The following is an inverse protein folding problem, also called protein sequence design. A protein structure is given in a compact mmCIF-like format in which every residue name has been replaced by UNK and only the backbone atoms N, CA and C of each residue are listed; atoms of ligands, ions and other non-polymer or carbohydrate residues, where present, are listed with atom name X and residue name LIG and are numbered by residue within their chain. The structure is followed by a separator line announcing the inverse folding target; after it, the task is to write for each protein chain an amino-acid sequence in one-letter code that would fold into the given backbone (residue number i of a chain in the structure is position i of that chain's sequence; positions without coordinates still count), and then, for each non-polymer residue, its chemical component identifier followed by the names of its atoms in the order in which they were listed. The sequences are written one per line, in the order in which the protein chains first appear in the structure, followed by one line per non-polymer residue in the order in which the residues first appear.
data_IF_174352110569
#
_entry.id   IF_174352110569
#
_cell.length_a   1.000
_cell.length_b   1.000
_cell.length_c   1.000
_cell.angle_alpha   90.00
_cell.angle_beta   90.00
_cell.angle_gamma   90.00
#
_symmetry.space_group_name_H-M   'P 1'
#
loop_
_entity.id
_entity.type
_entity.pdbx_description
1 polymer ?
#
# COMPACT_ATOMS: atom_id res chain seq x y z
N UNK A 1 -27.81 24.88 -0.75
CA UNK A 1 -27.94 24.41 -2.38
C UNK A 1 -26.73 23.36 -2.11
N UNK A 2 -27.21 22.15 -2.76
CA UNK A 2 -26.21 21.00 -2.74
C UNK A 2 -26.22 20.40 -4.33
N UNK A 3 -24.94 20.73 -4.39
CA UNK A 3 -23.96 20.39 -6.25
C UNK A 3 -23.81 18.88 -6.22
N UNK A 4 -25.18 18.13 -6.41
CA UNK A 4 -25.20 16.85 -7.02
C UNK A 4 -24.87 16.71 -8.44
N UNK A 5 -23.84 16.37 -8.88
CA UNK A 5 -23.90 16.30 -10.87
C UNK A 5 -24.63 14.76 -10.41
N UNK A 6 -25.19 14.53 -11.19
CA UNK A 6 -25.93 12.87 -11.51
C UNK A 6 -25.60 13.38 -13.12
N UNK A 7 -24.82 12.06 -13.21
CA UNK A 7 -24.14 11.60 -14.60
C UNK A 7 -25.76 10.78 -15.67
N UNK A 8 -25.88 11.40 -16.64
CA UNK A 8 -26.78 10.93 -17.45
C UNK A 8 -26.14 10.27 -18.72
N UNK A 9 -26.22 8.92 -19.19
CA UNK A 9 -25.49 8.04 -20.06
C UNK A 9 -25.91 8.56 -21.45
N UNK A 10 -25.12 9.17 -22.13
CA UNK A 10 -25.00 9.30 -23.41
C UNK A 10 -23.91 8.67 -24.15
N UNK A 11 -23.39 7.78 -24.87
CA UNK A 11 -22.32 6.84 -25.43
C UNK A 11 -21.19 7.74 -25.90
N UNK A 12 -20.06 8.08 -25.59
CA UNK A 12 -18.88 8.23 -26.51
C UNK A 12 -18.23 9.07 -26.00
N UNK A 13 -18.47 10.00 -24.58
CA UNK A 13 -17.40 10.74 -24.32
C UNK A 13 -17.22 10.52 -23.09
N UNK A 14 -15.23 10.80 -23.37
CA UNK A 14 -14.42 10.06 -22.06
C UNK A 14 -15.03 11.13 -20.89
N UNK A 15 -15.43 10.27 -18.98
CA UNK A 15 -15.75 10.71 -18.00
C UNK A 15 -15.15 12.18 -17.83
N UNK A 16 -13.77 12.05 -17.84
CA UNK A 16 -12.91 13.11 -17.15
C UNK A 16 -12.72 14.34 -18.02
N UNK A 17 -13.61 14.38 -19.28
CA UNK A 17 -13.21 15.92 -20.21
C UNK A 17 -14.27 16.64 -19.34
N UNK A 18 -15.19 16.76 -18.79
CA UNK A 18 -16.45 16.86 -18.33
C UNK A 18 -16.34 17.61 -16.90
N UNK A 19 -15.09 17.06 -16.11
CA UNK A 19 -14.51 17.40 -15.23
C UNK A 19 -13.74 18.84 -15.12
N UNK A 20 -14.28 19.78 -13.83
CA UNK A 20 -13.60 20.85 -13.73
C UNK A 20 -12.24 20.67 -13.15
N UNK A 21 -11.35 21.66 -13.82
CA UNK A 21 -9.82 21.55 -13.92
C UNK A 21 -9.56 20.91 -12.25
N UNK A 22 -9.66 21.16 -11.39
CA UNK A 22 -9.41 20.61 -9.85
C UNK A 22 -10.00 19.39 -9.53
N UNK A 23 -11.34 19.00 -10.03
CA UNK A 23 -12.00 18.00 -9.85
C UNK A 23 -10.56 16.82 -10.91
N UNK A 24 -10.37 16.96 -11.93
CA UNK A 24 -9.25 16.16 -12.96
C UNK A 24 -7.92 16.23 -12.10
N UNK A 25 -7.34 17.38 -11.56
CA UNK A 25 -6.15 17.25 -10.47
C UNK A 25 -5.88 16.20 -9.50
N UNK A 26 -7.09 16.21 -8.89
CA UNK A 26 -7.62 15.07 -7.95
C UNK A 26 -7.49 13.88 -8.82
N UNK A 27 -8.43 13.67 -9.69
CA UNK A 27 -8.40 12.21 -10.40
C UNK A 27 -7.17 11.58 -10.80
N UNK A 28 -6.42 12.78 -10.82
CA UNK A 28 -4.69 12.32 -11.86
C UNK A 28 -3.57 11.97 -10.68
N UNK A 29 -3.66 13.06 -9.36
CA UNK A 29 -2.81 12.73 -8.25
C UNK A 29 -2.80 11.36 -7.50
N UNK A 30 -4.53 10.69 -7.68
CA UNK A 30 -4.76 9.64 -6.84
C UNK A 30 -4.80 8.40 -7.83
N UNK A 31 -4.76 8.26 -9.04
CA UNK A 31 -4.13 7.54 -9.70
C UNK A 31 -2.80 7.36 -10.20
N UNK A 32 -2.01 8.51 -10.30
CA UNK A 32 -0.67 8.76 -9.72
C UNK A 32 -0.06 7.34 -8.89
N UNK A 33 -0.96 8.23 -7.48
CA UNK A 33 -0.68 7.67 -6.44
C UNK A 33 -0.88 5.46 -6.25
N UNK A 34 -1.93 5.34 -7.05
CA UNK A 34 -2.42 4.31 -6.98
C UNK A 34 -1.90 3.39 -7.56
N UNK A 35 -1.00 3.97 -8.42
CA UNK A 35 -0.23 3.22 -9.68
C UNK A 35 1.59 3.14 -9.29
N UNK A 36 1.75 3.86 -8.04
CA UNK A 36 3.07 3.32 -7.85
C UNK A 36 2.95 2.52 -6.62
N UNK A 37 1.73 2.64 -5.62
CA UNK A 37 1.63 1.25 -4.47
C UNK A 37 1.79 0.16 -5.72
N UNK A 38 0.85 0.50 -6.40
CA UNK A 38 0.71 -0.82 -6.90
C UNK A 38 2.08 -1.67 -7.60
N UNK A 39 2.95 -0.97 -8.21
CA UNK A 39 3.44 -1.14 -9.11
C UNK A 39 4.75 -1.99 -7.95
N UNK A 40 4.94 -1.02 -7.06
CA UNK A 40 5.80 -1.50 -5.64
C UNK A 40 5.64 -2.25 -5.21
N UNK A 41 3.97 -2.55 -4.78
CA UNK A 41 3.18 -4.04 -4.18
C UNK A 41 3.85 -4.98 -5.77
N UNK A 42 3.24 -5.52 -6.38
CA UNK A 42 3.31 -6.08 -7.65
C UNK A 42 4.83 -6.43 -7.43
N UNK A 43 5.91 -6.03 -7.89
CA UNK A 43 7.01 -6.15 -7.71
C UNK A 43 7.79 -6.72 -6.62
N UNK A 44 7.65 -6.30 -5.39
CA UNK A 44 7.87 -6.80 -3.97
C UNK A 44 7.41 -8.61 -4.21
N UNK A 45 6.12 -8.73 -4.32
CA UNK A 45 5.19 -9.31 -4.53
C UNK A 45 6.17 -11.09 -5.58
N UNK A 46 6.80 -10.68 -6.47
CA UNK A 46 7.43 -11.03 -7.44
C UNK A 46 8.83 -11.13 -6.79
N UNK A 47 9.75 -10.66 -6.49
CA UNK A 47 10.78 -10.38 -5.89
C UNK A 47 10.49 -11.66 -4.65
N UNK A 48 10.07 -11.68 -3.60
CA UNK A 48 9.26 -12.33 -2.71
C UNK A 48 9.10 -13.88 -3.40
N UNK A 49 8.21 -13.71 -4.39
CA UNK A 49 8.34 -15.35 -4.97
C UNK A 49 9.06 -16.03 -5.55
N UNK A 50 10.55 -15.19 -6.26
CA UNK A 50 11.49 -15.48 -6.89
C UNK A 50 12.45 -16.51 -5.79
N UNK A 51 12.61 -15.48 -4.31
CA UNK A 51 13.41 -16.05 -3.50
C UNK A 51 13.16 -17.16 -2.65
N UNK A 52 11.11 -17.22 -2.33
CA UNK A 52 10.64 -18.28 -2.39
C UNK A 52 11.35 -19.67 -3.16
N UNK A 53 11.04 -19.61 -4.26
CA UNK A 53 11.47 -20.21 -5.63
C UNK A 53 13.00 -21.09 -5.40
N UNK A 54 13.84 -20.25 -5.18
CA UNK A 54 15.49 -20.27 -4.91
C UNK A 54 15.58 -21.19 -3.55
N UNK A 55 14.89 -20.44 -2.88
CA UNK A 55 15.05 -21.67 -1.41
C UNK A 55 14.58 -23.27 -1.49
N UNK A 56 13.71 -23.37 -2.29
CA UNK A 56 12.66 -24.31 -2.58
C UNK A 56 13.75 -25.28 -3.48
N UNK A 57 14.45 -24.50 -4.32
CA UNK A 57 15.24 -26.04 -5.13
C UNK A 57 16.59 -25.78 -4.47
N UNK A 58 17.38 -24.99 -3.59
CA UNK A 58 18.38 -25.22 -2.72
C UNK A 58 17.91 -26.36 -1.61
N UNK A 59 16.73 -26.46 -1.46
CA UNK A 59 16.43 -27.68 -0.69
C UNK A 59 15.93 -28.87 -1.18
N UNK A 60 15.69 -28.95 -2.70
CA UNK A 60 15.97 -30.29 -3.07
C UNK A 60 17.36 -30.85 -3.81
N UNK A 61 18.08 -29.77 -3.79
CA UNK A 61 19.95 -29.85 -4.20
C UNK A 61 20.08 -30.91 -2.74
N UNK A 62 19.86 -30.30 -1.90
CA UNK A 62 20.53 -30.33 -0.31
C UNK A 62 19.44 -31.91 -0.22
N UNK A 63 18.85 -32.38 -0.58
CA UNK A 63 17.63 -33.31 -0.49
C UNK A 63 18.86 -34.72 -1.24
N UNK A 64 19.23 -34.15 -2.48
CA UNK A 64 19.79 -35.19 -3.12
C UNK A 64 20.96 -35.28 -2.81
N UNK A 65 21.99 -34.53 -2.76
CA UNK A 65 23.27 -34.46 -1.79
C UNK A 65 23.12 -35.44 -0.65
N UNK A 66 21.98 -35.31 0.10
CA UNK A 66 22.06 -36.50 1.46
C UNK A 66 21.60 -38.14 1.00
N UNK A 67 20.83 -37.94 -0.28
CA UNK A 67 20.17 -39.63 -0.67
C UNK A 67 22.26 -39.92 -1.12
N UNK A 68 22.71 -39.13 -1.44
CA UNK A 68 23.87 -39.83 -2.29
C UNK A 68 25.39 -39.67 -1.24
N UNK A 69 24.92 -38.98 0.07
CA UNK A 69 25.86 -38.90 0.89
C UNK A 69 26.42 -39.70 1.96
N UNK A 70 27.64 -40.26 2.29
CA UNK A 70 28.21 -40.57 3.56
C UNK A 70 27.22 -40.45 4.56
N UNK A 71 27.39 -41.47 5.36
CA UNK A 71 26.69 -41.44 7.06
C UNK A 71 26.88 -40.13 7.72
N UNK A 72 28.34 -39.74 7.88
CA UNK A 72 28.78 -39.03 8.78
C UNK A 72 28.27 -37.48 8.29
N UNK A 73 28.56 -37.12 6.59
CA UNK A 73 28.14 -36.11 6.53
C UNK A 73 26.21 -35.43 6.65
N UNK A 74 25.73 -36.56 6.64
CA UNK A 74 23.97 -36.43 6.96
C UNK A 74 24.08 -35.58 7.98
N UNK A 75 24.41 -35.20 9.35
CA UNK A 75 24.22 -34.48 9.96
C UNK A 75 24.33 -32.95 9.54
N UNK A 76 25.30 -32.69 9.11
CA UNK A 76 25.31 -31.64 8.09
C UNK A 76 24.56 -31.25 7.37
N UNK A 77 23.56 -32.01 6.20
CA UNK A 77 23.22 -31.59 5.06
C UNK A 77 21.73 -31.69 5.54
N UNK A 78 21.02 -32.28 7.32
CA UNK A 78 20.13 -32.34 7.74
C UNK A 78 19.94 -30.80 8.50
N UNK A 79 20.98 -30.25 8.71
CA UNK A 79 20.82 -29.04 9.60
C UNK A 79 20.63 -27.81 8.74
N UNK A 80 21.34 -27.56 7.58
CA UNK A 80 20.98 -26.86 6.90
C UNK A 80 19.70 -26.94 6.08
N UNK A 81 19.16 -28.54 5.64
CA UNK A 81 18.32 -28.40 5.53
C UNK A 81 16.80 -27.87 6.38
N UNK A 82 17.00 -27.81 7.73
CA UNK A 82 16.02 -27.54 8.38
C UNK A 82 15.70 -26.00 8.45
N UNK A 83 17.09 -25.41 8.20
CA UNK A 83 17.28 -23.88 8.08
C UNK A 83 16.71 -23.42 6.83
N UNK A 84 17.08 -23.64 5.79
CA UNK A 84 16.22 -23.61 4.78
C UNK A 84 15.01 -23.78 4.63
N UNK A 85 14.16 -24.73 5.45
CA UNK A 85 12.70 -24.88 5.79
C UNK A 85 12.38 -24.37 6.15
N UNK A 86 13.05 -23.91 7.89
CA UNK A 86 13.08 -22.30 8.54
C UNK A 86 12.53 -21.25 7.67
N UNK A 87 12.90 -21.09 6.99
CA UNK A 87 13.03 -20.12 5.93
C UNK A 87 11.88 -20.04 4.92
N UNK A 88 11.60 -20.45 4.56
CA UNK A 88 10.44 -20.82 3.54
C UNK A 88 8.82 -20.92 4.72
N UNK A 89 9.01 -21.49 6.04
CA UNK A 89 7.63 -21.82 6.84
C UNK A 89 7.91 -20.54 7.64
N UNK A 90 9.15 -20.34 7.60
CA UNK A 90 8.51 -18.20 8.08
C UNK A 90 7.34 -17.60 8.11
N UNK A 91 5.77 -17.90 9.14
CA UNK A 91 5.11 -17.08 8.59
C UNK A 91 5.11 -15.90 8.23
N UNK A 92 4.21 -15.33 7.19
CA UNK A 92 4.22 -13.86 7.03
C UNK A 92 3.43 -13.60 8.64
N UNK A 93 3.51 -12.96 9.42
CA UNK A 93 2.79 -13.07 10.55
C UNK A 93 2.05 -11.90 10.39
N UNK A 94 2.35 -10.71 9.45
CA UNK A 94 1.84 -9.15 9.08
C UNK A 94 0.53 -10.02 8.10
N UNK A 95 -0.42 -9.47 7.70
CA UNK A 95 -1.73 -9.10 6.52
C UNK A 95 -1.37 -9.02 5.46
N UNK A 96 -0.59 -9.11 4.07
CA UNK A 96 -0.10 -8.23 2.95
C UNK A 96 -1.39 -7.03 2.71
N UNK A 97 -0.76 -6.59 2.20
CA UNK A 97 -1.39 -5.15 1.34
C UNK A 97 -1.91 -6.33 0.03
N UNK A 98 -3.31 -6.42 -0.09
CA UNK A 98 -3.64 -6.67 -1.80
C UNK A 98 -3.30 -5.56 -2.40
N UNK A 99 -2.65 -5.65 -3.47
CA UNK A 99 -2.62 -4.58 -4.84
C UNK A 99 -4.02 -4.28 -5.24
N UNK A 100 -4.86 -5.31 -5.63
CA UNK A 100 -6.44 -4.90 -5.66
C UNK A 100 -7.34 -3.94 -5.74
N UNK A 101 -6.80 -3.88 -3.74
CA UNK A 101 -7.34 -2.59 -2.79
C UNK A 101 -6.45 -2.12 -1.95
N UNK A 102 -5.04 -1.65 -2.38
CA UNK A 102 -3.79 -1.50 -1.07
C UNK A 102 -4.14 -0.26 0.12
N UNK A 103 -5.30 0.37 -0.19
CA UNK A 103 -5.65 1.24 0.75
C UNK A 103 -6.98 2.07 0.49
N UNK A 104 -7.59 2.26 1.57
CA UNK A 104 -9.27 3.11 1.27
C UNK A 104 -9.12 4.73 1.89
N UNK A 105 -7.82 5.30 2.41
CA UNK A 105 -7.96 6.87 2.21
C UNK A 105 -6.45 6.93 2.03
N UNK A 106 -6.03 8.31 1.85
CA UNK A 106 -5.42 9.25 1.43
C UNK A 106 -5.23 10.32 2.14
N UNK A 107 -4.15 10.16 2.92
CA UNK A 107 -3.60 11.72 3.88
C UNK A 107 -2.07 12.01 3.33
N UNK A 108 -2.33 13.38 3.22
CA UNK A 108 -0.84 14.29 2.97
C UNK A 108 -0.92 14.97 3.82
N UNK A 109 0.67 14.74 4.44
CA UNK A 109 0.87 15.89 5.55
C UNK A 109 1.80 16.67 5.19
N UNK A 110 1.99 18.33 5.47
CA UNK A 110 2.81 18.86 5.06
C UNK A 110 3.41 19.37 6.45
N UNK A 111 4.34 18.96 6.99
CA UNK A 111 5.72 19.22 8.00
C UNK A 111 6.66 19.90 7.84
N UNK A 112 7.47 20.39 8.34
CA UNK A 112 8.80 21.72 8.44
C UNK A 112 9.66 20.73 7.24
N UNK A 113 9.99 19.63 7.59
CA UNK A 113 11.13 18.93 6.84
C UNK A 113 10.21 17.86 5.34
N UNK A 114 8.59 17.98 5.09
CA UNK A 114 8.38 18.75 3.75
C UNK A 114 6.79 17.57 3.62
N UNK A 115 6.78 17.16 2.45
CA UNK A 115 5.24 16.20 2.22
C UNK A 115 5.62 15.12 2.64
N UNK A 116 4.28 14.40 2.95
CA UNK A 116 4.77 13.07 3.36
C UNK A 116 3.03 12.22 2.67
N UNK A 117 2.99 11.65 1.40
CA UNK A 117 1.62 10.60 1.51
C UNK A 117 1.54 9.63 2.61
N UNK A 118 0.51 9.35 2.98
CA UNK A 118 0.17 8.03 4.10
C UNK A 118 -0.91 7.45 3.27
N UNK A 119 -0.77 6.19 3.15
CA UNK A 119 -1.77 5.87 2.36
C UNK A 119 -2.48 4.71 3.74
N UNK A 120 -3.93 4.81 4.13
CA UNK A 120 -4.25 4.19 4.82
C UNK A 120 -5.05 2.45 4.39
N UNK A 121 -4.86 1.30 4.75
CA UNK A 121 -4.97 0.24 4.61
C UNK A 121 -5.26 -0.84 5.65
N UNK A 122 -5.90 -1.93 5.30
CA UNK A 122 -6.08 -3.30 6.24
C UNK A 122 -4.87 -3.95 6.65
N UNK A 123 -3.45 -3.03 6.01
CA UNK A 123 -1.72 -3.96 6.35
C UNK A 123 -1.04 -2.37 6.48
N UNK A 124 0.34 -2.76 6.46
CA UNK A 124 1.23 -2.03 7.09
C UNK A 124 2.20 -2.67 5.23
N UNK A 125 2.51 -1.52 4.44
CA UNK A 125 3.67 -1.60 3.68
C UNK A 125 4.37 0.07 3.60
N UNK A 126 5.79 -0.39 3.68
CA UNK A 126 6.64 0.44 3.98
C UNK A 126 7.77 0.49 3.14
N UNK A 127 7.86 1.42 1.84
CA UNK A 127 8.87 0.97 0.81
C UNK A 127 9.46 2.96 0.51
N UNK A 128 10.02 3.47 1.70
CA UNK A 128 10.25 4.92 1.66
C UNK A 128 11.27 5.63 0.63
N UNK A 129 11.96 4.50 0.12
CA UNK A 129 12.69 5.15 -0.70
C UNK A 129 12.44 5.22 -2.15
N UNK A 130 10.99 4.57 -2.58
CA UNK A 130 10.21 4.74 -3.52
C UNK A 130 8.73 5.55 -3.09
N UNK A 131 8.83 6.52 -2.00
CA UNK A 131 7.42 7.17 -1.55
C UNK A 131 6.42 6.58 -1.45
N UNK A 132 6.32 5.38 -0.84
CA UNK A 132 4.99 3.97 -0.73
C UNK A 132 4.89 3.79 0.29
N UNK A 133 3.81 4.36 0.90
CA UNK A 133 3.73 4.53 2.99
C UNK A 133 2.31 3.53 3.23
N UNK A 134 2.05 2.30 3.43
CA UNK A 134 0.34 2.05 3.47
C UNK A 134 0.11 1.69 4.76
N UNK A 135 -0.32 2.09 5.83
CA UNK A 135 -0.61 2.15 6.85
C UNK A 135 -1.58 0.72 7.53
N UNK A 136 -1.60 0.26 8.35
CA UNK A 136 -2.87 -0.49 9.15
C UNK A 136 -3.89 0.74 9.95
N UNK A 137 -4.31 0.89 9.78
CA UNK A 137 -5.40 1.71 10.16
C UNK A 137 -5.87 1.83 11.46
N UNK A 138 -6.03 0.98 11.85
CA UNK A 138 -6.30 0.08 13.52
C UNK A 138 -5.36 0.33 14.43
N UNK A 139 -4.23 0.45 13.89
CA UNK A 139 -2.64 0.34 14.57
C UNK A 139 -1.82 1.53 14.76
N UNK A 140 -1.86 1.90 13.34
CA UNK A 140 -0.54 2.91 13.34
C UNK A 140 -1.42 4.31 13.63
N UNK A 141 -0.62 4.62 14.87
CA UNK A 141 -0.72 6.29 15.45
C UNK A 141 -1.15 7.43 14.71
N UNK A 142 -0.51 7.50 13.48
CA UNK A 142 -0.51 8.41 12.02
C UNK A 142 -2.13 8.21 11.79
N UNK A 143 -2.99 7.12 11.89
CA UNK A 143 -3.87 6.91 10.76
C UNK A 143 -5.03 7.79 12.24
N UNK A 144 -4.92 8.16 13.10
CA UNK A 144 -5.51 9.15 14.31
C UNK A 144 -5.75 10.61 13.38
N UNK A 145 -4.65 11.16 13.08
CA UNK A 145 -4.60 12.29 12.59
C UNK A 145 -5.68 12.86 11.66
N UNK A 146 -6.18 11.45 10.59
CA UNK A 146 -7.11 11.86 9.53
C UNK A 146 -8.59 11.56 10.20
N UNK A 147 -8.79 11.20 11.35
CA UNK A 147 -10.09 11.37 12.19
C UNK A 147 -10.39 12.54 12.87
N UNK A 148 -9.14 13.19 13.60
CA UNK A 148 -9.01 14.50 14.06
C UNK A 148 -9.33 15.28 13.40
N UNK A 149 -8.36 15.64 12.36
CA UNK A 149 -8.01 17.41 11.54
C UNK A 149 -8.92 16.90 10.35
N UNK A 150 -8.95 18.06 9.55
CA UNK A 150 -9.51 18.04 8.12
C UNK A 150 -8.17 18.62 7.71
N UNK A 151 -9.17 18.22 6.01
CA UNK A 151 -8.10 19.07 4.77
C UNK A 151 -7.67 20.73 5.28
N UNK A 152 -6.41 21.03 5.12
CA UNK A 152 -5.97 22.28 5.34
C UNK A 152 -6.06 22.54 6.59
N UNK A 153 -6.42 21.77 8.07
CA UNK A 153 -6.12 21.84 9.75
C UNK A 153 -4.44 22.35 9.92
N UNK A 154 -4.32 22.93 10.57
CA UNK A 154 -3.08 22.75 11.48
C UNK A 154 -3.45 21.39 12.76
N UNK A 155 -2.22 20.64 12.62
CA UNK A 155 -2.37 19.51 13.42
C UNK A 155 -1.08 19.56 14.35
N UNK A 156 -1.16 19.62 15.75
CA UNK A 156 0.41 19.12 16.51
C UNK A 156 -0.70 17.76 17.26
N UNK A 157 0.61 16.37 16.74
CA UNK A 157 0.10 15.32 17.85
C UNK A 157 1.68 14.48 18.30
N UNK A 158 1.36 14.03 19.63
CA UNK A 158 2.41 13.06 20.16
C UNK A 158 2.54 12.02 19.25
N UNK A 159 3.25 11.86 18.69
CA UNK A 159 3.92 10.46 17.40
C UNK A 159 4.89 9.80 19.03
N UNK A 160 4.54 8.38 19.00
CA UNK A 160 5.78 7.34 18.85
C UNK A 160 7.28 8.41 18.67
N UNK A 161 7.83 9.09 19.95
CA UNK A 161 9.44 9.39 19.34
C UNK A 161 9.48 10.43 19.15
N UNK A 162 8.24 11.16 18.87
CA UNK A 162 8.52 12.80 18.42
C UNK A 162 7.21 13.56 18.64
N UNK A 163 7.34 14.95 18.90
CA UNK A 163 6.10 15.78 18.38
C UNK A 163 5.91 15.91 17.11
N UNK A 164 4.70 15.71 16.11
CA UNK A 164 4.83 15.90 15.07
C UNK A 164 3.56 16.97 14.75
N UNK A 165 4.00 18.31 13.91
CA UNK A 165 3.12 19.07 13.59
C UNK A 165 3.54 19.81 12.30
N UNK A 166 2.50 20.60 11.67
CA UNK A 166 1.91 20.34 10.49
C UNK A 166 0.82 21.08 10.13
N UNK A 167 0.01 20.94 8.66
CA UNK A 167 -0.87 21.17 8.01
C UNK A 167 -1.22 19.73 6.86
N UNK A 168 -2.59 19.32 7.34
CA UNK A 168 -3.46 18.35 6.27
C UNK A 168 -3.60 19.06 5.27
N UNK A 169 -2.41 18.34 4.22
CA UNK A 169 -2.57 19.05 2.86
C UNK A 169 -3.46 18.31 1.99
N UNK A 170 -4.20 17.04 2.39
CA UNK A 170 -4.78 16.18 1.63
C UNK A 170 -5.65 15.67 2.63
N UNK A 171 -7.45 15.64 2.62
CA UNK A 171 -7.70 14.29 3.28
C UNK A 171 -8.68 13.80 2.29
N UNK A 172 -8.43 12.11 1.76
CA UNK A 172 -9.50 11.52 0.95
C UNK A 172 -9.79 10.08 1.14
N UNK A 173 -11.02 9.86 0.76
CA UNK A 173 -11.47 8.66 0.88
C UNK A 173 -11.40 8.18 -0.41
N UNK A 174 -10.81 6.82 -0.71
CA UNK A 174 -10.95 6.39 -1.80
C UNK A 174 -11.83 5.03 -2.02
N UNK A 175 -12.60 4.81 -3.24
CA UNK A 175 -12.76 3.39 -3.30
C UNK A 175 -12.33 2.37 -4.71
N UNK A 176 -11.22 2.00 -4.02
CA UNK A 176 -10.20 0.94 -5.76
C UNK A 176 -11.51 -0.75 -5.40
N UNK A 177 -11.53 -0.73 -6.25
CA UNK A 177 -12.24 -2.20 -6.89
C UNK A 177 -11.05 -2.61 -8.11
N UNK A 178 -10.93 -4.19 -7.75
CA UNK A 178 -10.11 -4.82 -9.04
C UNK A 178 -9.19 -3.94 -9.70
N UNK A 179 -7.88 -3.41 -8.65
CA UNK A 179 -7.32 -2.46 -9.01
C UNK A 179 -7.26 -1.16 -9.72
N UNK A 180 -8.53 -0.94 -9.53
CA UNK A 180 -9.10 0.58 -10.42
C UNK A 180 -9.51 1.43 -9.54
N UNK A 181 -9.55 2.60 -9.39
CA UNK A 181 -10.20 4.31 -8.37
C UNK A 181 -11.76 4.51 -9.23
N UNK A 182 -12.34 3.89 -8.17
CA UNK A 182 -13.94 3.78 -8.95
C UNK A 182 -14.73 5.12 -8.23
N UNK A 183 -14.23 5.74 -6.99
CA UNK A 183 -14.53 6.62 -6.29
C UNK A 183 -13.48 7.04 -5.36
N UNK A 184 -13.67 8.96 -5.51
CA UNK A 184 -12.83 9.47 -4.24
C UNK A 184 -13.51 10.86 -3.75
N UNK A 185 -13.74 10.53 -2.72
CA UNK A 185 -14.15 11.66 -1.65
C UNK A 185 -13.31 12.41 -0.77
N UNK A 186 -13.66 13.75 -1.63
CA UNK A 186 -12.80 15.20 -1.17
C UNK A 186 -13.12 16.11 -0.53
N UNK A 187 -13.37 16.35 0.90
CA UNK A 187 -14.25 16.98 1.19
C UNK A 187 -15.98 17.03 1.15
N UNK A 188 -16.27 18.03 0.16
CA UNK A 188 -17.81 18.25 0.08
C UNK A 188 -17.45 17.76 -1.15
N UNK A 189 -16.62 17.12 -2.08
CA UNK A 189 -16.75 16.57 -3.40
C UNK A 189 -16.20 15.08 -3.24
N UNK A 190 -17.57 14.41 -4.58
CA UNK A 190 -17.36 13.17 -4.96
C UNK A 190 -17.40 12.65 -5.83
N UNK A 191 -16.50 12.35 -6.60
CA UNK A 191 -16.05 12.29 -8.52
C UNK A 191 -16.41 10.49 -8.09
N UNK A 192 -17.05 9.95 -9.30
CA UNK A 192 -17.50 8.55 -9.40
C UNK A 192 -17.02 8.02 -10.82
N UNK A 193 -16.58 7.09 -11.17
CA UNK A 193 -15.92 6.55 -12.49
C UNK A 193 -17.29 5.32 -12.96
N UNK A 194 -17.61 6.05 -13.78
CA UNK A 194 -19.35 5.17 -14.15
C UNK A 194 -18.63 3.24 -14.96
#
# INVERSE_FOLDING_TARGET
MEERALLNVAAGADPIADLSPEARAIVQEEEALLERVQTVLREKGRARRRDEGDLLERLKELRELAAKAAAHDLPTLFQEMNVVRSLIEQPQQAPEVDPRAPYFAHLKLCEADGERDFCLGRASFVETSRNVRVVDWRFAPIARLYYRYREGDPFEEQLPGRLAEGIVAVRRVVVIRAGQLTRILSGKRSLVRA
#
